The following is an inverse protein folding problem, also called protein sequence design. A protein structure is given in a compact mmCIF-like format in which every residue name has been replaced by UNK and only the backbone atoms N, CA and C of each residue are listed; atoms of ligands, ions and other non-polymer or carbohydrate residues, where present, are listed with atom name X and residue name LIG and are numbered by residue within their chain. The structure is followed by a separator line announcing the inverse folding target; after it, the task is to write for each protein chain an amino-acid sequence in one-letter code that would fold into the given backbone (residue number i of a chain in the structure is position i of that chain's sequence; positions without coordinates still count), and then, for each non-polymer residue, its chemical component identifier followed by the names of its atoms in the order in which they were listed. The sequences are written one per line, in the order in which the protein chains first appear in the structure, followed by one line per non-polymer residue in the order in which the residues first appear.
data_IF_489554769164
#
_entry.id   IF_489554769164
#
_cell.length_a   1.000
_cell.length_b   1.000
_cell.length_c   1.000
_cell.angle_alpha   90.00
_cell.angle_beta   90.00
_cell.angle_gamma   90.00
#
_symmetry.space_group_name_H-M   'P 1'
#
loop_
_entity.id
_entity.type
_entity.pdbx_description
1 polymer ?
#
# COMPACT_ATOMS: atom_id res chain seq x y z
N UNK A 1 0.20 16.43 19.00
CA UNK A 1 1.35 15.09 18.44
C UNK A 1 1.22 14.58 16.63
N UNK A 2 2.06 14.78 16.24
CA UNK A 2 1.79 14.74 14.69
C UNK A 2 1.59 13.34 13.84
N UNK A 3 0.66 12.95 13.13
CA UNK A 3 0.44 11.80 12.71
C UNK A 3 0.26 11.60 10.72
N UNK A 4 0.65 10.56 10.29
CA UNK A 4 0.12 9.85 9.02
C UNK A 4 -1.00 9.16 8.73
N UNK A 5 -1.99 9.44 7.79
CA UNK A 5 -2.48 8.06 7.72
C UNK A 5 -2.54 7.47 6.06
N UNK A 6 -2.37 6.52 6.07
CA UNK A 6 -1.83 5.55 4.99
C UNK A 6 -3.45 4.66 4.40
N UNK A 7 -3.89 4.52 2.99
CA UNK A 7 -4.89 4.39 2.39
C UNK A 7 -6.29 4.52 3.13
N UNK A 8 -6.47 6.12 3.52
CA UNK A 8 -7.89 6.27 3.67
C UNK A 8 -9.03 6.07 2.71
N UNK A 9 -10.26 5.65 3.18
CA UNK A 9 -11.14 5.17 2.44
C UNK A 9 -12.46 6.60 2.74
N UNK A 10 -13.07 7.09 1.41
CA UNK A 10 -13.86 8.50 1.29
C UNK A 10 -15.17 8.38 2.65
N UNK A 11 -15.49 7.04 2.22
CA UNK A 11 -16.53 6.79 3.43
C UNK A 11 -16.16 6.53 4.73
N UNK A 12 -15.03 6.61 5.44
CA UNK A 12 -14.59 6.53 6.54
C UNK A 12 -13.83 7.83 7.05
N UNK A 13 -14.30 8.67 6.30
CA UNK A 13 -13.21 10.21 6.46
C UNK A 13 -13.74 10.21 7.83
N UNK A 14 -14.81 10.42 8.14
CA UNK A 14 -16.27 10.87 9.69
C UNK A 14 -15.10 9.96 10.36
N UNK A 15 -14.84 8.63 10.13
CA UNK A 15 -14.33 7.84 11.65
C UNK A 15 -13.41 8.08 11.80
N UNK A 16 -12.20 8.12 10.82
CA UNK A 16 -10.84 8.68 10.79
C UNK A 16 -10.70 9.84 11.48
N UNK A 17 -11.23 10.54 11.46
CA UNK A 17 -10.80 12.12 12.14
C UNK A 17 -11.17 12.40 12.84
N UNK A 18 -12.14 11.74 13.37
CA UNK A 18 -12.85 11.40 15.01
C UNK A 18 -11.68 10.80 16.02
N UNK A 19 -11.21 9.38 15.41
CA UNK A 19 -10.30 8.96 16.11
C UNK A 19 -8.95 9.61 16.36
N UNK A 20 -8.61 10.50 14.98
CA UNK A 20 -7.67 11.31 15.18
C UNK A 20 -7.59 12.32 16.43
N UNK A 21 -8.89 12.81 16.46
CA UNK A 21 -9.33 13.69 17.33
C UNK A 21 -9.46 13.73 18.94
N UNK A 22 -9.30 12.05 18.99
CA UNK A 22 -9.39 11.85 20.01
C UNK A 22 -8.50 11.29 20.68
N UNK A 23 -7.62 10.62 19.89
CA UNK A 23 -5.68 10.56 20.12
C UNK A 23 -5.20 12.11 20.65
N UNK A 24 -5.69 12.65 20.46
CA UNK A 24 -5.10 14.32 20.35
C UNK A 24 -4.10 14.44 19.29
N UNK A 25 -4.22 13.99 17.99
CA UNK A 25 -3.22 14.15 17.09
C UNK A 25 -3.50 14.77 16.27
N UNK A 26 -2.11 15.62 14.94
CA UNK A 26 -3.03 16.09 14.04
C UNK A 26 -2.19 15.84 12.96
N UNK A 27 -3.14 15.09 11.85
CA UNK A 27 -2.74 14.44 10.63
C UNK A 27 -2.53 15.34 9.84
N UNK A 28 -1.17 15.16 9.58
CA UNK A 28 0.03 16.12 8.60
C UNK A 28 -0.03 15.72 7.13
N UNK A 29 -0.24 14.55 6.76
CA UNK A 29 -0.13 13.59 5.28
C UNK A 29 -1.23 12.50 5.80
N UNK A 30 -1.55 12.78 4.61
CA UNK A 30 -2.55 11.58 3.67
C UNK A 30 -1.87 10.86 2.83
N UNK A 31 -1.50 9.49 2.74
CA UNK A 31 -0.78 8.49 1.86
C UNK A 31 -1.20 7.61 1.27
N UNK A 32 -1.36 7.86 -0.10
CA UNK A 32 -1.74 6.26 -0.87
C UNK A 32 -0.46 5.19 -1.26
N UNK A 33 -0.52 3.89 -0.78
CA UNK A 33 -0.16 3.17 -1.41
C UNK A 33 0.29 3.09 -2.77
N UNK A 34 -1.15 3.06 -3.52
CA UNK A 34 -1.20 3.56 -4.72
C UNK A 34 -2.80 3.57 -5.15
N UNK A 35 -3.00 4.12 -6.65
CA UNK A 35 -4.46 4.02 -6.93
C UNK A 35 -5.43 2.80 -6.75
N UNK A 36 -6.50 3.03 -5.73
CA UNK A 36 -6.84 1.94 -5.59
C UNK A 36 -7.96 1.96 -6.79
N UNK A 37 -8.27 0.88 -7.09
CA UNK A 37 -9.57 0.62 -7.93
C UNK A 37 -10.52 -0.24 -7.07
N UNK A 38 -11.04 -0.18 -6.10
CA UNK A 38 -11.93 -1.03 -5.28
C UNK A 38 -12.77 0.33 -4.27
N UNK A 39 -11.79 1.31 -4.46
CA UNK A 39 -12.71 2.38 -3.16
C UNK A 39 -12.19 3.78 -3.82
N UNK A 40 -12.95 4.68 -3.13
CA UNK A 40 -12.66 6.40 -3.34
C UNK A 40 -11.49 6.42 -2.32
N UNK A 41 -10.27 7.21 -2.55
CA UNK A 41 -9.20 7.29 -1.69
C UNK A 41 -10.01 8.83 -0.88
N UNK A 42 -9.94 8.97 0.63
CA UNK A 42 -10.36 9.85 1.39
C UNK A 42 -9.87 11.31 1.71
N UNK A 43 -8.23 11.31 0.69
CA UNK A 43 -7.67 12.07 0.61
C UNK A 43 -8.03 13.25 0.44
N UNK A 44 -8.66 13.59 -1.12
CA UNK A 44 -9.68 14.76 -1.19
C UNK A 44 -10.86 15.24 -0.06
N UNK A 45 -11.30 14.60 0.56
CA UNK A 45 -12.59 15.01 1.69
C UNK A 45 -11.53 15.29 3.20
N UNK A 46 -10.67 14.49 3.33
CA UNK A 46 -9.69 14.90 4.82
C UNK A 46 -9.21 16.38 4.28
N UNK A 47 -8.54 16.88 3.38
CA UNK A 47 -7.88 17.89 2.46
C UNK A 47 -8.83 19.22 2.80
N UNK A 48 -10.47 19.01 2.47
CA UNK A 48 -11.20 19.97 2.58
C UNK A 48 -11.79 20.62 4.18
N UNK A 49 -11.21 19.40 5.07
CA UNK A 49 -11.63 19.69 6.52
C UNK A 49 -10.39 19.84 7.38
N UNK A 50 -9.31 19.76 7.02
CA UNK A 50 -8.21 19.87 7.61
C UNK A 50 -7.27 20.75 6.62
N UNK A 51 -6.96 21.95 7.14
CA UNK A 51 -6.15 22.92 6.77
C UNK A 51 -4.37 22.20 6.73
N UNK A 52 -4.09 22.60 6.09
CA UNK A 52 -2.75 22.34 5.89
C UNK A 52 -2.35 21.06 5.99
N UNK A 53 -3.38 19.87 5.59
CA UNK A 53 -3.37 18.61 5.31
C UNK A 53 -2.17 18.38 3.72
N UNK A 54 -1.80 17.67 3.75
CA UNK A 54 -1.08 17.12 2.18
C UNK A 54 -1.60 16.06 1.61
N UNK A 55 -1.85 15.67 1.06
CA UNK A 55 -1.67 14.48 0.00
C UNK A 55 -0.40 13.52 -0.65
N UNK A 56 0.27 12.22 -0.28
CA UNK A 56 1.25 11.98 -0.96
C UNK A 56 0.65 10.64 -1.33
N UNK A 57 1.06 10.55 -3.16
CA UNK A 57 1.42 9.22 -3.73
C UNK A 57 2.68 9.10 -4.67
N UNK A 58 2.80 8.03 -5.02
CA UNK A 58 4.08 7.57 -6.03
C UNK A 58 3.72 8.56 -7.22
N UNK A 59 4.80 8.58 -7.36
CA UNK A 59 5.07 9.54 -9.09
C UNK A 59 4.46 8.92 -10.19
N UNK A 60 4.79 7.29 -10.31
CA UNK A 60 4.43 6.88 -11.39
C UNK A 60 3.64 5.83 -11.35
N UNK A 61 2.71 6.37 -10.54
CA UNK A 61 1.33 6.49 -10.22
C UNK A 61 0.13 7.11 -11.04
N UNK A 62 0.88 8.14 -11.73
CA UNK A 62 0.07 9.11 -12.34
C UNK A 62 -1.11 10.08 -12.12
N UNK A 63 -1.73 9.50 -10.83
CA UNK A 63 -2.23 10.40 -9.67
C UNK A 63 -2.40 11.67 -9.74
N UNK A 64 -2.97 12.63 -9.58
CA UNK A 64 -2.70 13.70 -7.95
C UNK A 64 -2.85 13.90 -6.94
N UNK A 65 -2.17 14.54 -6.79
CA UNK A 65 -1.77 14.83 -4.73
C UNK A 65 -0.97 15.81 -5.19
N UNK A 66 -1.03 16.42 -3.91
CA UNK A 66 0.26 17.66 -3.27
C UNK A 66 1.99 17.75 -3.18
N UNK A 67 2.19 16.00 -3.46
CA UNK A 67 3.11 15.42 -3.15
C UNK A 67 3.18 14.29 -3.77
N UNK A 68 4.07 13.98 -4.40
CA UNK A 68 4.73 12.59 -5.45
C UNK A 68 5.98 12.21 -4.96
N UNK A 69 6.11 10.91 -4.11
CA UNK A 69 7.24 10.11 -4.31
C UNK A 69 7.83 9.50 -5.19
N UNK A 70 9.16 10.03 -5.20
CA UNK A 70 10.10 8.81 -6.22
C UNK A 70 10.56 7.69 -5.33
N UNK A 71 11.12 6.48 -6.86
CA UNK A 71 11.86 5.25 -5.74
C UNK A 71 13.44 6.13 -5.09
N UNK A 72 13.37 5.43 -3.58
CA UNK A 72 14.40 5.93 -2.64
C UNK A 72 14.28 6.61 -1.86
N UNK A 73 13.14 7.72 -1.79
CA UNK A 73 12.60 8.75 -1.55
C UNK A 73 11.87 8.44 0.40
N UNK A 74 11.52 8.75 0.93
CA UNK A 74 11.04 8.23 2.51
C UNK A 74 9.90 9.44 2.51
N UNK A 75 8.73 8.68 3.40
CA UNK A 75 7.76 9.80 4.00
C UNK A 75 7.85 9.89 5.13
N UNK A 76 8.19 11.54 5.36
CA UNK A 76 8.56 12.36 6.51
C UNK A 76 7.45 13.31 7.63
N UNK A 77 7.42 12.77 8.49
CA UNK A 77 6.18 14.07 9.21
C UNK A 77 6.72 13.85 10.52
N UNK A 78 6.25 15.26 11.15
CA UNK A 78 6.69 15.69 12.47
C UNK A 78 7.99 16.41 12.61
N UNK A 79 8.50 16.76 11.65
CA UNK A 79 9.74 17.84 11.23
C UNK A 79 10.89 16.87 11.10
N UNK A 80 10.31 15.73 10.63
CA UNK A 80 11.57 14.95 9.96
C UNK A 80 12.08 13.83 11.12
N UNK A 81 11.36 14.05 12.14
CA UNK A 81 11.36 12.80 13.42
C UNK A 81 11.08 11.38 13.31
N UNK A 82 9.88 11.23 12.14
CA UNK A 82 9.45 9.93 12.13
C UNK A 82 9.32 10.10 10.43
N UNK A 83 9.75 8.97 10.36
CA UNK A 83 10.47 8.83 9.16
C UNK A 83 9.64 6.86 8.39
N UNK A 84 8.92 6.76 7.12
CA UNK A 84 8.91 5.57 6.74
C UNK A 84 9.84 5.74 5.50
N UNK A 85 10.59 4.54 5.07
CA UNK A 85 11.03 4.04 3.68
C UNK A 85 10.01 3.67 2.85
N UNK A 86 10.27 4.56 1.69
CA UNK A 86 9.30 4.77 0.65
C UNK A 86 9.98 3.19 -0.47
N UNK A 87 9.57 1.72 -0.49
CA UNK A 87 10.05 0.68 -0.96
C UNK A 87 8.98 0.79 -2.55
N UNK A 88 10.08 1.02 -3.74
CA UNK A 88 9.10 0.88 -4.93
C UNK A 88 8.66 -0.56 -4.62
N UNK A 89 7.43 -0.87 -5.34
CA UNK A 89 6.47 -2.35 -5.02
C UNK A 89 6.20 -2.58 -6.16
N UNK A 90 6.61 -2.08 -7.63
CA UNK A 90 5.37 -2.00 -8.63
C UNK A 90 5.16 -3.94 -9.13
N UNK A 91 3.50 -3.74 -9.70
CA UNK A 91 3.30 -4.77 -10.07
C UNK A 91 2.27 -5.45 -9.85
N UNK A 92 1.39 -4.83 -8.65
CA UNK A 92 -0.44 -4.86 -9.21
C UNK A 92 -0.74 -3.46 -10.05
N UNK A 93 0.41 -2.59 -9.68
CA UNK A 93 0.24 -1.26 -10.43
C UNK A 93 1.17 -0.78 -10.71
N UNK A 94 1.54 -0.05 -11.85
CA UNK A 94 3.13 0.67 -11.85
C UNK A 94 3.52 1.61 -10.76
N UNK A 95 2.29 2.26 -9.96
CA UNK A 95 2.34 2.90 -8.82
C UNK A 95 2.98 2.40 -7.48
N UNK A 96 2.36 1.06 -7.43
CA UNK A 96 2.79 0.97 -5.99
C UNK A 96 3.88 0.85 -5.32
N UNK A 97 3.88 1.41 -3.89
CA UNK A 97 4.78 1.45 -2.79
C UNK A 97 4.59 0.77 -2.03
N UNK A 98 5.28 0.40 -1.55
CA UNK A 98 5.26 -0.04 0.44
C UNK A 98 6.38 0.24 1.11
N UNK A 99 5.80 0.97 2.53
CA UNK A 99 5.87 1.62 3.56
C UNK A 99 6.55 0.98 4.80
N UNK A 100 7.70 1.36 4.64
CA UNK A 100 8.90 0.43 6.23
C UNK A 100 9.18 1.39 7.10
N UNK A 101 8.77 0.80 8.78
CA UNK A 101 8.87 1.77 9.35
C UNK A 101 10.30 0.68 10.28
N UNK A 102 11.23 1.01 9.87
CA UNK A 102 12.43 0.12 10.64
C UNK A 102 11.90 0.20 12.48
N UNK A 103 11.34 1.53 12.75
CA UNK A 103 11.82 1.36 14.00
C UNK A 103 10.88 1.02 15.16
N UNK A 104 9.89 0.61 14.45
CA UNK A 104 8.89 -1.03 14.99
C UNK A 104 8.59 -1.58 14.21
N UNK A 105 9.54 -2.17 12.83
CA UNK A 105 9.70 -3.36 12.27
C UNK A 105 8.26 -3.95 11.65
N UNK A 106 8.07 -2.89 10.83
CA UNK A 106 6.87 -3.24 9.90
C UNK A 106 7.06 -2.39 8.62
N UNK A 107 6.24 -3.24 7.76
CA UNK A 107 5.92 -2.89 6.71
C UNK A 107 4.19 -2.85 6.16
N UNK A 108 4.24 -1.59 5.60
CA UNK A 108 2.29 -1.32 4.69
C UNK A 108 2.70 -1.55 3.26
N UNK A 109 2.33 -2.94 2.77
CA UNK A 109 2.81 -3.13 1.85
C UNK A 109 1.83 -2.75 0.13
N UNK A 110 0.30 -2.48 0.76
CA UNK A 110 -0.39 -2.35 -0.38
C UNK A 110 -0.62 -3.70 -0.56
N UNK A 111 -0.77 -3.19 -2.01
CA UNK A 111 -1.73 -4.67 -2.71
C UNK A 111 -0.58 -5.32 -3.34
N UNK A 112 0.80 -5.12 -3.10
CA UNK A 112 1.63 -6.25 -3.53
C UNK A 112 2.58 -7.48 -2.70
N UNK A 113 1.96 -7.17 -1.67
CA UNK A 113 1.87 -8.80 -0.74
C UNK A 113 0.42 -8.47 0.07
N UNK A 114 0.04 -9.16 0.32
CA UNK A 114 -1.53 -9.85 1.39
C UNK A 114 -1.07 -10.95 1.73
N UNK A 115 -1.88 -11.19 2.85
CA UNK A 115 -2.21 -12.43 3.79
C UNK A 115 -2.30 -13.66 3.11
N UNK A 116 -0.95 -14.72 2.96
CA UNK A 116 -0.77 -15.60 2.24
C UNK A 116 -1.49 -15.50 0.63
N UNK A 117 -1.46 -14.28 -0.05
CA UNK A 117 -1.69 -13.51 -1.43
C UNK A 117 -0.54 -12.44 -1.98
N UNK A 118 -0.97 -12.20 -3.19
CA UNK A 118 -0.84 -10.80 -3.64
C UNK A 118 -2.03 -9.82 -4.14
N UNK A 119 -1.90 -9.09 -4.55
CA UNK A 119 -3.12 -8.46 -5.42
C UNK A 119 -3.09 -8.59 -6.87
N UNK A 120 -4.20 -8.48 -7.88
CA UNK A 120 -4.04 -9.08 -8.87
C UNK A 120 -3.06 -7.93 -10.14
N UNK A 121 -2.84 -8.76 -11.27
CA UNK A 121 -1.67 -8.17 -12.11
C UNK A 121 -2.37 -8.20 -13.38
N UNK A 122 -3.87 -8.47 -13.40
CA UNK A 122 -4.42 -8.19 -15.18
C UNK A 122 -5.07 -6.89 -15.38
N UNK A 123 -4.88 -6.10 -14.44
CA UNK A 123 -5.72 -4.60 -14.12
C UNK A 123 -4.77 -3.21 -14.12
N UNK A 124 -4.80 -2.28 -14.55
CA UNK A 124 -4.32 -0.94 -14.17
C UNK A 124 -3.02 -0.68 -14.40
N UNK A 125 -3.24 -1.59 -15.73
CA UNK A 125 -1.02 -1.80 -15.96
C UNK A 125 -0.32 -2.67 -15.23
N UNK A 126 -1.00 -4.09 -14.69
CA UNK A 126 -0.35 -4.93 -13.71
C UNK A 126 0.89 -5.77 -14.52
N UNK A 127 1.72 -6.39 -13.63
CA UNK A 127 2.63 -7.11 -14.65
C UNK A 127 2.83 -8.20 -13.44
N UNK A 128 3.02 -9.23 -13.48
CA UNK A 128 3.17 -10.25 -12.61
C UNK A 128 4.49 -10.68 -12.49
N UNK A 129 5.00 -10.72 -13.75
CA UNK A 129 6.91 -10.68 -13.43
C UNK A 129 7.60 -9.33 -12.80
N UNK A 130 6.98 -8.17 -12.92
CA UNK A 130 7.18 -7.10 -12.48
C UNK A 130 7.38 -7.26 -10.73
N UNK A 131 5.42 -7.74 -10.34
CA UNK A 131 5.16 -8.19 -9.47
C UNK A 131 6.07 -9.32 -8.38
N UNK A 132 6.28 -9.90 -8.83
CA UNK A 132 7.51 -11.37 -8.25
C UNK A 132 8.65 -10.87 -8.04
N UNK A 133 9.38 -9.81 -9.18
CA UNK A 133 10.95 -9.21 -8.76
C UNK A 133 10.66 -8.53 -7.54
N UNK A 134 9.55 -7.52 -7.89
CA UNK A 134 9.23 -6.34 -6.84
C UNK A 134 9.64 -6.72 -5.21
N UNK A 135 8.61 -7.92 -5.24
CA UNK A 135 7.92 -8.92 -3.84
C UNK A 135 9.43 -9.06 -3.72
N UNK A 136 10.26 -10.02 -4.14
CA UNK A 136 11.44 -10.57 -3.73
C UNK A 136 12.92 -9.88 -3.71
N UNK A 137 12.68 -9.05 -4.38
CA UNK A 137 14.42 -7.93 -4.76
C UNK A 137 13.85 -7.06 -2.96
N UNK A 138 12.47 -6.25 -2.62
CA UNK A 138 12.36 -5.27 -1.67
C UNK A 138 11.78 -5.84 -0.41
N UNK A 139 10.71 -6.95 -0.97
CA UNK A 139 9.63 -7.07 0.61
C UNK A 139 10.59 -8.25 1.27
N UNK A 140 11.04 -9.39 0.54
CA UNK A 140 11.43 -10.26 0.79
C UNK A 140 13.25 -10.40 1.63
N UNK A 141 13.96 -8.85 1.62
CA UNK A 141 14.74 -8.67 1.86
C UNK A 141 14.73 -8.27 2.72
N UNK A 142 13.59 -7.61 3.35
CA UNK A 142 13.74 -7.35 5.14
C UNK A 142 14.00 -8.51 5.61
N UNK A 143 14.05 -7.65 6.98
CA UNK A 143 13.94 -8.65 8.06
C UNK A 143 13.07 -9.56 8.52
N UNK A 144 13.31 -10.92 9.03
CA UNK A 144 11.97 -12.01 8.38
C UNK A 144 10.95 -11.91 9.67
N UNK A 145 11.11 -11.12 11.19
CA UNK A 145 10.58 -10.73 11.86
C UNK A 145 9.63 -9.37 11.42
N UNK A 146 10.13 -9.00 10.75
CA UNK A 146 9.01 -7.32 9.82
C UNK A 146 7.54 -7.77 9.80
N UNK A 147 6.65 -7.27 10.71
CA UNK A 147 5.06 -7.34 10.24
C UNK A 147 4.82 -6.78 8.86
N UNK A 148 3.69 -7.78 8.18
CA UNK A 148 3.42 -7.16 7.03
C UNK A 148 2.20 -6.86 7.22
N UNK A 149 1.44 -5.53 6.86
CA UNK A 149 -0.03 -4.75 6.94
C UNK A 149 -0.27 -4.58 5.59
N UNK A 150 -1.41 -5.46 4.92
CA UNK A 150 -1.29 -4.92 3.16
C UNK A 150 -2.61 -4.14 3.65
N UNK A 151 -2.65 -3.80 2.12
CA UNK A 151 -4.15 -2.43 2.39
C UNK A 151 -5.39 -3.66 2.31
N UNK A 152 -5.49 -4.69 2.27
CA UNK A 152 -6.72 -5.70 2.28
C UNK A 152 -6.79 -6.86 2.77
N UNK A 153 -7.66 -7.63 3.17
CA UNK A 153 -7.25 -8.72 3.95
C UNK A 153 -9.05 -9.08 3.80
N UNK A 154 -9.56 -10.54 3.08
CA UNK A 154 -10.57 -10.91 2.90
C UNK A 154 -10.85 -12.18 3.78
N UNK A 155 -10.28 -12.34 5.17
CA UNK A 155 -10.64 -13.49 5.83
C UNK A 155 -10.12 -13.17 7.05
N UNK A 156 -10.41 -11.48 7.37
CA UNK A 156 -10.16 -11.32 8.82
C UNK A 156 -9.17 -11.07 9.60
N UNK A 157 -7.93 -10.84 8.64
CA UNK A 157 -6.60 -10.71 9.68
C UNK A 157 -6.31 -9.92 9.60
N UNK A 158 -5.93 -9.49 10.56
CA UNK A 158 -4.88 -8.19 10.34
C UNK A 158 -3.35 -7.84 9.68
N UNK A 159 -2.38 -8.40 9.80
CA UNK A 159 -0.98 -8.81 9.80
C UNK A 159 -0.61 -10.16 9.77
N UNK A 160 0.64 -9.92 9.38
CA UNK A 160 1.66 -11.19 8.67
C UNK A 160 3.15 -11.02 8.97
N UNK A 161 3.94 -12.09 8.77
CA UNK A 161 5.08 -11.56 8.97
C UNK A 161 6.06 -11.90 7.52
N UNK A 162 7.40 -11.26 6.87
CA UNK A 162 8.17 -11.57 6.22
C UNK A 162 8.23 -13.29 6.18
N UNK A 163 8.85 -13.94 6.96
CA UNK A 163 9.08 -15.11 7.40
C UNK A 163 7.93 -15.58 6.79
N UNK A 164 6.45 -15.69 7.45
CA UNK A 164 5.29 -16.42 7.03
C UNK A 164 5.26 -16.60 5.48
N UNK A 165 5.24 -15.56 5.01
CA UNK A 165 5.12 -14.70 3.60
C UNK A 165 6.26 -15.48 2.42
N UNK A 166 7.27 -15.64 3.08
CA UNK A 166 8.48 -15.84 2.35
C UNK A 166 7.93 -18.19 2.02
N UNK A 167 7.52 -18.24 3.47
CA UNK A 167 7.81 -19.79 3.69
C UNK A 167 6.07 -20.07 3.08
N UNK A 168 4.94 -19.43 3.48
CA UNK A 168 4.00 -20.16 3.18
C UNK A 168 3.33 -19.54 1.96
N UNK A 169 3.51 -18.12 1.48
CA UNK A 169 2.69 -17.86 0.70
C UNK A 169 2.41 -18.59 -0.76
N UNK A 170 1.10 -18.65 -1.13
CA UNK A 170 1.02 -19.84 -2.12
C UNK A 170 1.16 -19.73 -3.26
N UNK A 171 1.48 -18.25 -3.51
CA UNK A 171 1.66 -17.98 -4.70
C UNK A 171 3.60 -17.46 -4.65
N UNK A 172 3.78 -16.60 -3.83
CA UNK A 172 4.98 -15.76 -4.07
C UNK A 172 6.22 -16.89 -3.17
N UNK A 173 5.52 -18.03 -2.35
CA UNK A 173 6.79 -19.16 -2.49
C UNK A 173 7.44 -19.72 -2.96
N UNK A 174 6.35 -19.76 -4.61
CA UNK A 174 6.64 -20.59 -5.70
C UNK A 174 8.31 -20.42 -6.04
N UNK A 175 8.56 -21.17 -7.11
CA UNK A 175 9.12 -20.36 -8.35
C UNK A 175 8.72 -18.95 -9.25
N UNK A 176 9.72 -18.49 -9.47
CA UNK A 176 8.75 -17.27 -10.67
C UNK A 176 8.07 -17.96 -11.56
N UNK A 177 8.48 -18.69 -12.41
CA UNK A 177 7.81 -19.43 -13.72
C UNK A 177 6.08 -20.14 -13.00
N UNK A 178 5.65 -21.13 -12.04
CA UNK A 178 5.53 -21.26 -11.15
C UNK A 178 4.06 -20.15 -10.90
N UNK A 179 4.65 -19.20 -10.52
CA UNK A 179 3.93 -17.72 -9.75
C UNK A 179 3.21 -17.31 -10.94
N UNK A 180 4.09 -16.75 -12.25
CA UNK A 180 3.86 -16.38 -13.77
C UNK A 180 2.43 -17.52 -14.06
N UNK A 181 2.25 -18.50 -14.04
CA UNK A 181 1.81 -19.63 -14.26
C UNK A 181 0.45 -19.63 -13.58
N UNK A 182 0.66 -19.70 -12.07
CA UNK A 182 -0.82 -19.36 -11.41
C UNK A 182 -1.00 -17.72 -11.66
N UNK A 183 -0.71 -16.67 -11.93
CA UNK A 183 -1.41 -15.40 -11.77
C UNK A 183 -2.06 -14.82 -12.92
N UNK A 184 -1.58 -15.84 -14.19
CA UNK A 184 -2.01 -15.80 -15.63
C UNK A 184 -3.26 -17.17 -15.57
N UNK A 185 -3.39 -17.83 -14.73
CA UNK A 185 -4.89 -18.62 -14.98
C UNK A 185 -5.90 -18.36 -13.81
N UNK A 186 -5.54 -17.08 -13.07
CA UNK A 186 -6.39 -17.04 -11.91
C UNK A 186 -8.03 -16.03 -13.18
N UNK A 187 -9.07 -16.41 -12.64
CA UNK A 187 -10.04 -16.70 -13.33
C UNK A 187 -10.60 -15.44 -12.07
N UNK A 188 -10.43 -14.25 -12.01
CA UNK A 188 -11.22 -13.03 -11.64
C UNK A 188 -12.14 -12.81 -12.12
N UNK A 189 -13.03 -12.04 -11.24
CA UNK A 189 -14.21 -11.62 -12.21
C UNK A 189 -13.70 -10.25 -12.46
N UNK A 190 -14.28 -9.18 -13.05
CA UNK A 190 -14.04 -7.72 -13.10
C UNK A 190 -14.22 -7.50 -11.94
N UNK A 191 -13.50 -6.38 -11.72
CA UNK A 191 -13.64 -5.16 -10.95
C UNK A 191 -15.15 -4.88 -10.61
N UNK A 192 -15.65 -5.05 -9.18
CA UNK A 192 -17.24 -4.05 -8.98
C UNK A 192 -17.11 -2.89 -9.41
N UNK A 193 -15.62 -1.92 -9.04
CA UNK A 193 -15.59 -0.97 -8.74
C UNK A 193 -15.09 0.19 -9.42
N UNK A 194 -14.79 -0.19 -10.71
CA UNK A 194 -13.71 0.76 -11.85
C UNK A 194 -14.11 1.55 -11.94
N UNK A 195 -13.88 3.03 -11.13
CA UNK A 195 -14.00 4.31 -11.42
C UNK A 195 -13.44 4.11 -12.87
N UNK A 196 -14.27 4.51 -13.71
CA UNK A 196 -14.47 5.13 -15.01
C UNK A 196 -13.80 6.77 -14.73
N UNK A 197 -12.97 7.14 -15.63
CA UNK A 197 -12.72 8.81 -15.25
C UNK A 197 -13.69 9.43 -16.15
N UNK A 198 -14.32 10.54 -15.38
CA UNK A 198 -15.26 11.38 -15.86
C UNK A 198 -14.47 12.81 -15.60
#
# INVERSE_FOLDING_TARGET
KECIIIDPVLEQVDRDLKAIDALGLTLTLAVNTHCHADHITGTGAMKRRLAGLSSLISKASGAKADRHLKPGEAVRWAGGRRTLAALATPGHTPGCMSFFDDSIGCVFTGDALLIGSCGRTDFQQGNPEVLYDSVHAKLFSLPETTLVLPAHDYKGRAYSTIAAEKSSNPRLSKSKAEFLEIMRNLELPYPDRVLTES
#
